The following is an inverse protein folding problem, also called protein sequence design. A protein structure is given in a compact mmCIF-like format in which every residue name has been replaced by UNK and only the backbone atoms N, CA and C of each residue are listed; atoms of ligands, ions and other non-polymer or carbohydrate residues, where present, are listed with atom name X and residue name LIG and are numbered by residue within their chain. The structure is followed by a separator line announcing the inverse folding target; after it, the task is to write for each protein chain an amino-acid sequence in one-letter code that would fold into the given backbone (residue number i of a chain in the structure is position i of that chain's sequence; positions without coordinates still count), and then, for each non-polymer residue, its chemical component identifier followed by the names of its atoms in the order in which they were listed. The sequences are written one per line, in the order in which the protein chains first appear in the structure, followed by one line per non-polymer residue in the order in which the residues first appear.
data_IF_660583498222
#
_entry.id   IF_660583498222
#
_cell.length_a   1.000
_cell.length_b   1.000
_cell.length_c   1.000
_cell.angle_alpha   90.00
_cell.angle_beta   90.00
_cell.angle_gamma   90.00
#
_symmetry.space_group_name_H-M   'P 1'
#
loop_
_entity.id
_entity.type
_entity.pdbx_description
1 polymer ?
#
# COMPACT_ATOMS: atom_id res chain seq x y z
N UNK A 1 -5.17 20.19 5.61
CA UNK A 1 -5.35 18.71 5.86
C UNK A 1 -4.46 17.51 5.41
N UNK A 2 -4.54 17.08 6.06
CA UNK A 2 -3.74 15.43 5.69
C UNK A 2 -4.24 14.26 5.73
N UNK A 3 -4.49 13.60 4.04
CA UNK A 3 -4.84 12.25 3.61
C UNK A 3 -4.05 11.09 4.51
N UNK A 4 -3.98 10.31 5.06
CA UNK A 4 -3.16 9.08 5.49
C UNK A 4 -3.67 7.90 5.12
N UNK A 5 -3.13 6.46 4.86
CA UNK A 5 -3.48 5.67 4.57
C UNK A 5 -2.23 4.66 4.21
N UNK A 6 -2.72 3.39 4.00
CA UNK A 6 -1.71 2.17 2.98
C UNK A 6 -2.32 2.68 1.67
N UNK A 7 -1.34 2.30 0.67
CA UNK A 7 -1.29 2.60 -0.65
C UNK A 7 -2.94 1.62 -1.57
N UNK A 8 -3.03 2.70 -2.47
CA UNK A 8 -4.30 2.02 -3.02
C UNK A 8 -5.63 2.15 -2.53
N UNK A 9 -5.55 2.99 -1.63
CA UNK A 9 -7.30 3.27 -0.75
C UNK A 9 -7.68 4.37 -1.14
N UNK A 10 -7.09 5.00 -2.70
CA UNK A 10 -7.94 6.49 -3.39
C UNK A 10 -7.57 7.77 -2.01
N UNK A 11 -6.64 7.80 -1.58
CA UNK A 11 -6.35 9.26 -1.33
C UNK A 11 -5.97 10.01 -1.88
N UNK A 12 -5.51 10.06 -3.33
CA UNK A 12 -5.03 11.42 -4.46
C UNK A 12 -6.38 11.15 -5.04
N UNK A 13 -7.43 10.23 -4.97
CA UNK A 13 -8.62 10.25 -5.67
C UNK A 13 -9.31 11.27 -5.04
N UNK A 14 -9.64 10.70 -3.54
CA UNK A 14 -10.04 11.49 -2.55
C UNK A 14 -9.87 13.62 -2.68
N UNK A 15 -8.37 13.73 -2.85
CA UNK A 15 -8.31 15.11 -3.04
C UNK A 15 -8.50 15.78 -3.89
N UNK A 16 -8.29 14.82 -5.08
CA UNK A 16 -8.81 15.70 -6.44
C UNK A 16 -10.39 15.43 -6.49
N UNK A 17 -11.84 14.90 -6.11
CA UNK A 17 -13.07 14.85 -5.57
C UNK A 17 -13.37 16.31 -5.09
N UNK A 18 -12.25 16.50 -3.71
CA UNK A 18 -12.66 17.46 -2.83
C UNK A 18 -12.43 18.69 -3.63
N UNK A 19 -10.96 19.22 -4.62
CA UNK A 19 -11.24 19.81 -5.11
C UNK A 19 -12.21 20.48 -6.75
N UNK A 20 -12.40 19.29 -7.16
CA UNK A 20 -13.61 19.55 -7.97
C UNK A 20 -14.96 19.96 -7.54
N UNK A 21 -15.38 19.82 -6.18
CA UNK A 21 -16.41 20.26 -5.32
C UNK A 21 -16.83 20.94 -5.08
N UNK A 22 -15.62 21.61 -4.99
CA UNK A 22 -15.77 23.32 -4.13
C UNK A 22 -15.26 24.24 -5.33
N UNK A 23 -15.72 25.42 -5.54
CA UNK A 23 -15.21 26.24 -6.36
C UNK A 23 -13.94 27.30 -5.80
N UNK A 24 -12.80 26.19 -6.23
CA UNK A 24 -11.09 27.13 -5.96
C UNK A 24 -10.55 26.70 -7.75
N UNK A 25 -9.68 27.56 -6.85
CA UNK A 25 -8.50 27.32 -8.08
C UNK A 25 -7.49 26.38 -7.49
N UNK A 26 -6.78 25.28 -7.88
CA UNK A 26 -6.20 24.01 -6.97
C UNK A 26 -4.30 24.46 -8.34
N UNK A 27 -3.95 23.78 -7.14
CA UNK A 27 -2.25 23.28 -7.91
C UNK A 27 -1.93 21.92 -7.20
N UNK A 28 -1.90 21.00 -8.62
CA UNK A 28 -1.59 19.69 -7.89
C UNK A 28 0.20 19.53 -8.01
N UNK A 29 0.56 18.89 -7.17
CA UNK A 29 1.98 18.41 -7.08
C UNK A 29 2.29 16.78 -6.52
N UNK A 30 3.13 16.25 -7.47
CA UNK A 30 3.36 14.85 -7.08
C UNK A 30 4.65 15.24 -6.46
N UNK A 31 4.75 14.71 -5.18
CA UNK A 31 5.76 15.10 -3.90
C UNK A 31 7.28 13.95 -4.70
N UNK A 32 6.51 12.52 -5.69
CA UNK A 32 7.57 11.42 -4.99
C UNK A 32 8.15 12.20 -6.94
N UNK A 33 7.89 12.78 -8.01
CA UNK A 33 8.43 13.24 -8.86
C UNK A 33 9.36 14.82 -8.70
N UNK A 34 8.77 15.18 -7.76
CA UNK A 34 9.17 17.03 -7.35
C UNK A 34 9.64 17.02 -5.78
N UNK A 35 10.77 16.50 -5.38
CA UNK A 35 11.15 16.35 -4.40
C UNK A 35 12.26 17.43 -3.79
N UNK A 36 12.77 18.20 -4.86
CA UNK A 36 13.49 19.16 -4.14
C UNK A 36 13.02 20.47 -3.45
N UNK A 37 13.89 21.06 -2.60
CA UNK A 37 13.54 21.84 -1.94
C UNK A 37 12.71 23.54 -2.41
N UNK A 38 13.51 23.48 -3.43
CA UNK A 38 13.91 24.52 -4.55
C UNK A 38 12.33 24.48 -5.50
N UNK A 39 11.94 23.33 -5.98
CA UNK A 39 11.01 23.34 -7.11
C UNK A 39 9.15 23.21 -6.09
N UNK A 40 9.35 22.63 -5.16
CA UNK A 40 8.41 23.24 -4.63
C UNK A 40 8.04 24.49 -3.62
N UNK A 41 8.95 24.81 -3.18
CA UNK A 41 8.92 25.99 -2.59
C UNK A 41 8.66 27.36 -4.08
N UNK A 42 9.16 27.06 -4.89
CA UNK A 42 8.48 28.49 -5.90
C UNK A 42 7.16 27.90 -6.80
N UNK A 43 7.23 26.72 -6.93
CA UNK A 43 5.43 26.54 -7.51
C UNK A 43 4.92 26.90 -6.46
N UNK A 44 4.34 26.58 -5.08
CA UNK A 44 3.65 26.93 -4.20
C UNK A 44 3.98 28.50 -3.79
N UNK A 45 4.79 29.21 -3.53
CA UNK A 45 4.96 30.65 -3.45
C UNK A 45 4.13 30.79 -4.51
N UNK A 46 4.76 31.04 -5.98
CA UNK A 46 4.53 31.43 -6.60
C UNK A 46 2.95 31.29 -7.32
N UNK A 47 2.03 30.13 -7.09
CA UNK A 47 0.75 29.62 -7.18
C UNK A 47 0.40 31.11 -5.70
N UNK A 48 0.83 30.55 -4.91
CA UNK A 48 0.11 31.16 -3.61
C UNK A 48 0.21 32.68 -3.53
N UNK A 49 0.89 33.42 -4.33
CA UNK A 49 1.49 34.88 -4.38
C UNK A 49 0.80 35.38 -5.57
N UNK A 50 -0.04 34.85 -6.34
CA UNK A 50 -0.73 35.27 -7.64
C UNK A 50 -2.43 35.76 -7.20
N UNK A 51 -2.81 36.28 -8.02
CA UNK A 51 -4.24 36.90 -7.78
C UNK A 51 -5.03 35.31 -8.56
N UNK A 52 -6.11 34.86 -7.71
CA UNK A 52 -6.74 33.86 -8.36
C UNK A 52 -8.14 34.14 -8.94
N UNK A 53 -8.42 33.36 -9.93
CA UNK A 53 -9.57 33.51 -10.17
C UNK A 53 -10.93 33.13 -10.10
N UNK A 54 -10.71 32.33 -8.37
CA UNK A 54 -11.47 31.73 -7.58
C UNK A 54 -10.90 32.34 -6.14
N UNK A 55 -12.64 32.56 -5.07
CA UNK A 55 -12.72 33.27 -4.03
C UNK A 55 -11.44 32.11 -2.90
N UNK A 56 -11.04 30.91 -3.57
CA UNK A 56 -10.34 30.13 -3.00
C UNK A 56 -9.16 29.40 -3.05
N UNK A 57 -8.02 29.21 -3.04
CA UNK A 57 -6.78 28.60 -3.84
C UNK A 57 -6.58 26.83 -2.71
N UNK A 58 -6.35 25.90 -3.61
CA UNK A 58 -5.91 24.72 -2.64
C UNK A 58 -4.69 24.39 -3.52
N UNK A 59 -3.87 23.92 -2.19
CA UNK A 59 -2.38 23.40 -3.28
C UNK A 59 -2.28 21.63 -2.68
N UNK A 60 -2.39 20.90 -3.84
CA UNK A 60 -2.55 19.56 -3.51
C UNK A 60 -1.33 18.83 -3.43
N UNK A 61 -0.49 18.21 -2.56
CA UNK A 61 1.34 17.87 -2.61
C UNK A 61 0.69 16.30 -2.17
N UNK A 62 0.72 15.40 -3.00
CA UNK A 62 0.59 13.98 -3.17
C UNK A 62 2.20 13.24 -2.98
N UNK A 63 1.27 12.05 -2.26
CA UNK A 63 2.98 11.68 -1.71
C UNK A 63 3.76 12.30 -0.81
N UNK A 64 3.27 13.24 -0.12
CA UNK A 64 4.42 13.90 0.53
C UNK A 64 5.06 13.49 1.73
N UNK A 65 4.99 12.01 1.93
CA UNK A 65 6.32 11.56 3.00
C UNK A 65 7.52 11.08 1.87
N UNK A 66 7.77 11.70 0.23
CA UNK A 66 8.97 11.25 -0.63
C UNK A 66 9.89 12.66 -0.28
N UNK A 67 8.73 13.67 0.78
CA UNK A 67 9.70 15.63 0.49
C UNK A 67 10.68 14.82 1.59
N UNK A 68 12.00 15.69 1.51
CA UNK A 68 13.13 15.64 2.19
C UNK A 68 12.73 16.50 3.59
N UNK A 69 13.39 16.15 4.49
CA UNK A 69 13.12 16.98 6.04
C UNK A 69 13.02 18.72 5.53
N UNK A 70 14.32 19.17 4.78
CA UNK A 70 14.63 20.07 4.32
C UNK A 70 13.23 20.53 3.68
N UNK A 71 12.91 20.60 2.69
CA UNK A 71 11.81 20.59 2.12
C UNK A 71 10.54 20.62 2.57
N UNK A 72 10.26 19.75 3.47
CA UNK A 72 9.15 20.07 4.39
C UNK A 72 9.04 20.93 5.77
N UNK A 73 10.48 21.46 6.29
CA UNK A 73 10.89 22.69 6.82
C UNK A 73 10.39 24.21 5.92
N UNK A 74 10.46 24.18 4.64
CA UNK A 74 10.41 24.96 3.94
C UNK A 74 8.80 25.05 3.60
N UNK A 75 8.38 23.90 3.59
CA UNK A 75 7.14 23.94 3.10
C UNK A 75 6.01 24.31 4.49
N UNK A 76 6.35 23.96 5.69
CA UNK A 76 6.08 24.75 7.14
C UNK A 76 6.39 25.89 7.02
N UNK A 77 6.70 26.58 6.61
CA UNK A 77 6.75 28.19 6.82
C UNK A 77 5.96 29.06 5.53
N UNK A 78 5.89 28.30 4.16
CA UNK A 78 5.05 28.35 3.12
C UNK A 78 3.52 28.45 3.53
N UNK A 79 3.15 27.20 4.09
CA UNK A 79 1.98 26.98 4.92
C UNK A 79 1.48 28.28 5.50
N UNK A 80 2.58 28.73 6.51
CA UNK A 80 2.31 29.25 7.34
C UNK A 80 2.08 30.81 7.06
N UNK A 81 2.73 31.32 6.01
CA UNK A 81 2.76 32.45 5.05
C UNK A 81 1.89 32.71 4.35
N UNK A 82 1.43 31.59 3.98
CA UNK A 82 -0.11 31.76 2.86
C UNK A 82 -1.60 31.27 3.55
N UNK A 83 -1.77 30.73 4.77
CA UNK A 83 -2.51 30.49 5.50
C UNK A 83 -4.03 31.42 5.18
N UNK A 84 -3.74 32.45 4.98
CA UNK A 84 -4.88 32.98 4.56
C UNK A 84 -5.53 33.08 3.13
N UNK A 85 -4.89 33.21 2.52
CA UNK A 85 -4.82 32.64 0.90
C UNK A 85 -5.36 31.49 0.62
N UNK A 86 -4.70 30.21 0.98
CA UNK A 86 -3.92 29.16 0.37
C UNK A 86 -4.63 27.91 1.55
N UNK A 87 -5.19 27.01 1.15
CA UNK A 87 -5.52 25.69 2.30
C UNK A 87 -4.69 24.65 1.50
N UNK A 88 -3.76 23.90 2.10
CA UNK A 88 -3.27 22.61 2.19
C UNK A 88 -4.30 21.09 1.92
N UNK A 89 -3.79 20.54 1.32
CA UNK A 89 -3.95 19.21 1.46
C UNK A 89 -2.79 18.01 0.75
N UNK A 90 -2.35 17.53 2.05
CA UNK A 90 -1.37 16.43 1.77
C UNK A 90 -1.73 15.54 1.80
N UNK A 91 -1.32 14.57 1.52
CA UNK A 91 -1.56 12.95 1.36
C UNK A 91 0.10 12.11 0.97
N UNK A 92 -0.29 11.14 2.05
CA UNK A 92 1.09 9.93 2.32
C UNK A 92 0.50 9.07 3.15
N UNK A 93 1.97 7.95 2.56
CA UNK A 93 1.43 6.55 3.01
C UNK A 93 1.62 6.39 4.68
N UNK A 94 2.91 7.08 4.55
CA UNK A 94 3.80 7.11 5.64
C UNK A 94 3.94 8.24 6.86
N UNK A 95 2.84 8.24 7.39
CA UNK A 95 2.39 9.53 7.80
C UNK A 95 3.91 9.84 9.05
N UNK A 96 4.78 8.75 9.87
CA UNK A 96 5.83 9.06 10.53
C UNK A 96 6.87 9.66 9.76
N UNK A 97 7.25 9.82 8.46
CA UNK A 97 7.90 10.47 7.87
C UNK A 97 7.57 12.06 7.58
N UNK A 98 6.31 12.38 8.09
CA UNK A 98 5.40 13.97 7.79
C UNK A 98 6.59 14.42 9.33
N UNK A 99 6.85 15.60 9.28
CA UNK A 99 7.79 16.20 10.44
C UNK A 99 6.79 16.43 11.22
N UNK A 100 6.52 16.49 12.70
CA UNK A 100 5.52 17.04 13.32
C UNK A 100 5.16 18.09 13.35
N UNK A 101 6.07 19.39 13.41
CA UNK A 101 5.84 20.50 13.02
C UNK A 101 4.46 20.86 11.63
N UNK A 102 4.49 19.72 10.79
CA UNK A 102 3.60 19.71 9.61
C UNK A 102 2.58 19.48 9.90
N UNK A 103 2.31 18.14 10.81
CA UNK A 103 1.38 17.30 11.35
C UNK A 103 0.12 18.10 12.18
N UNK A 104 1.07 18.67 13.25
CA UNK A 104 0.23 19.95 14.02
C UNK A 104 -0.17 21.01 13.46
N UNK A 105 -0.25 21.74 11.98
CA UNK A 105 -0.68 22.45 11.15
C UNK A 105 -1.84 21.54 10.31
N UNK A 106 -1.96 20.54 10.70
CA UNK A 106 -2.51 19.73 9.64
C UNK A 106 -4.31 18.86 10.42
N UNK A 107 -5.13 18.80 10.01
CA UNK A 107 -5.96 17.82 10.25
C UNK A 107 -6.18 16.74 9.58
N UNK A 108 -5.84 15.52 10.85
CA UNK A 108 -5.27 14.54 9.46
C UNK A 108 -6.55 13.72 9.57
N UNK A 109 -6.95 12.77 8.25
CA UNK A 109 -7.80 12.29 8.34
C UNK A 109 -7.20 10.85 7.49
N UNK A 110 -7.77 9.72 8.51
CA UNK A 110 -7.53 8.51 7.70
C UNK A 110 -8.46 7.99 6.88
N UNK A 111 -8.20 7.50 5.94
CA UNK A 111 -8.61 6.67 4.32
C UNK A 111 -8.92 5.21 4.99
N UNK A 112 -9.82 5.04 5.94
CA UNK A 112 -9.83 3.08 5.64
C UNK A 112 -10.23 2.36 4.57
N UNK A 113 -9.53 1.83 3.93
CA UNK A 113 -10.39 1.20 2.95
C UNK A 113 -11.47 0.41 3.13
N UNK A 114 -12.80 0.75 2.19
CA UNK A 114 -14.18 0.13 2.24
C UNK A 114 -13.53 -1.90 2.50
N UNK A 115 -14.77 -2.13 3.45
CA UNK A 115 -14.99 -3.57 3.35
C UNK A 115 -14.78 -4.49 2.24
N UNK A 116 -14.38 -5.79 2.46
CA UNK A 116 -13.93 -6.49 1.00
C UNK A 116 -15.53 -6.76 0.33
N UNK A 117 -16.95 -6.69 0.84
CA UNK A 117 -18.02 -6.77 0.21
C UNK A 117 -18.71 -5.48 -0.86
N UNK A 118 -17.91 -4.32 -0.16
CA UNK A 118 -18.04 -2.55 -1.03
C UNK A 118 -17.06 -2.71 -2.03
N UNK A 119 -15.62 -3.78 -1.70
CA UNK A 119 -14.73 -3.33 -2.41
C UNK A 119 -15.21 -4.46 -3.53
N UNK A 120 -15.97 -5.49 -3.93
CA UNK A 120 -16.38 -6.56 -4.76
C UNK A 120 -17.39 -5.94 -5.76
N UNK A 121 -18.68 -5.75 -4.57
CA UNK A 121 -19.62 -4.59 -6.09
C UNK A 121 -18.77 -3.88 -6.44
N UNK A 122 -18.33 -2.84 -5.75
CA UNK A 122 -17.38 -1.27 -6.83
C UNK A 122 -16.60 -2.52 -7.78
N UNK A 123 -16.08 -3.33 -7.70
CA UNK A 123 -15.41 -4.34 -9.11
C UNK A 123 -16.59 -4.72 -9.88
N UNK A 124 -17.50 -5.31 -9.67
CA UNK A 124 -18.83 -5.52 -9.93
C UNK A 124 -19.91 -5.08 -11.03
N UNK A 125 -19.62 -3.45 -10.52
CA UNK A 125 -19.85 -2.16 -10.81
C UNK A 125 -19.18 -2.27 -12.32
N UNK A 126 -17.62 -2.16 -12.05
CA UNK A 126 -16.94 -1.86 -13.23
C UNK A 126 -17.21 -2.74 -13.98
N UNK A 127 -17.22 -4.26 -13.57
CA UNK A 127 -16.88 -4.87 -14.98
C UNK A 127 -18.66 -5.05 -15.79
N UNK A 128 -19.36 -4.86 -15.60
CA UNK A 128 -20.89 -4.39 -15.87
C UNK A 128 -20.49 -3.27 -16.50
N UNK A 129 -19.82 -1.77 -16.36
CA UNK A 129 -20.11 -0.92 -17.07
C UNK A 129 -19.14 -1.46 -18.87
N UNK A 130 -18.36 -1.85 -18.36
CA UNK A 130 -16.97 -2.47 -19.39
C UNK A 130 -17.55 -3.59 -20.45
N UNK A 131 -18.68 -4.39 -19.86
CA UNK A 131 -20.23 -5.42 -20.68
C UNK A 131 -18.88 -6.66 -20.44
N UNK A 132 -18.20 -6.73 -19.38
CA UNK A 132 -17.39 -7.93 -19.40
C UNK A 132 -18.26 -8.93 -18.52
N UNK A 133 -18.56 -10.42 -18.67
CA UNK A 133 -19.13 -11.31 -18.17
C UNK A 133 -17.87 -11.51 -17.15
N UNK A 134 -18.29 -12.31 -15.77
CA UNK A 134 -17.78 -12.74 -14.41
C UNK A 134 -18.58 -13.55 -13.86
N UNK A 135 -17.88 -14.52 -13.12
CA UNK A 135 -18.80 -15.22 -11.69
C UNK A 135 -18.31 -14.59 -10.48
N UNK A 136 -19.23 -14.67 -9.58
CA UNK A 136 -19.05 -14.25 -8.08
C UNK A 136 -18.09 -14.87 -7.73
N UNK A 137 -17.32 -15.77 -7.70
CA UNK A 137 -16.28 -16.56 -7.64
C UNK A 137 -14.77 -16.15 -7.66
N UNK A 138 -14.91 -15.92 -8.91
CA UNK A 138 -14.08 -15.01 -9.29
C UNK A 138 -13.28 -13.61 -8.97
N UNK A 139 -14.37 -12.61 -8.78
CA UNK A 139 -14.52 -11.48 -8.21
C UNK A 139 -14.00 -11.72 -6.88
N UNK A 140 -14.14 -12.36 -5.61
CA UNK A 140 -14.08 -12.78 -4.37
C UNK A 140 -12.81 -13.05 -4.36
N UNK A 141 -12.12 -14.38 -5.73
CA UNK A 141 -10.87 -14.43 -5.52
C UNK A 141 -9.64 -13.77 -5.77
N UNK A 142 -10.21 -12.48 -6.64
CA UNK A 142 -9.73 -11.20 -7.06
C UNK A 142 -9.73 -10.61 -5.97
N UNK A 143 -10.52 -10.39 -5.00
CA UNK A 143 -10.75 -9.08 -4.18
C UNK A 143 -9.59 -9.65 -2.75
N UNK A 144 -9.98 -10.82 -2.29
CA UNK A 144 -9.35 -11.81 -1.39
C UNK A 144 -7.57 -11.08 -1.65
N UNK A 145 -7.18 -11.37 -2.81
CA UNK A 145 -5.50 -11.36 -3.40
C UNK A 145 -4.81 -9.92 -3.74
N UNK A 146 -6.06 -9.02 -3.67
CA UNK A 146 -5.58 -7.66 -3.80
C UNK A 146 -6.12 -7.28 -2.58
N UNK A 147 -6.70 -6.87 -1.71
CA UNK A 147 -7.30 -6.06 -0.32
C UNK A 147 -6.14 -6.18 0.32
N UNK A 148 -5.70 -5.12 0.98
CA UNK A 148 -7.05 -3.87 0.85
C UNK A 148 -6.07 -2.68 -0.05
N UNK A 149 -5.68 -3.07 -1.15
CA UNK A 149 -5.12 -2.73 -2.06
C UNK A 149 -6.36 -1.99 -3.28
N UNK A 150 -7.16 -1.34 -3.42
CA UNK A 150 -8.22 -1.27 -4.35
C UNK A 150 -7.61 -1.57 -6.15
N UNK A 151 -6.25 -0.82 -6.14
CA UNK A 151 -5.93 -0.22 -7.53
C UNK A 151 -5.46 -1.60 -7.49
N UNK A 152 -4.57 -2.75 -7.01
CA UNK A 152 -4.51 -4.02 -6.99
C UNK A 152 -5.33 -5.05 -7.30
N UNK A 153 -6.69 -4.44 -6.74
CA UNK A 153 -7.75 -5.56 -7.33
C UNK A 153 -7.93 -5.17 -8.73
N UNK A 154 -8.38 -3.89 -8.87
CA UNK A 154 -9.07 -3.27 -10.25
C UNK A 154 -7.98 -3.78 -11.50
N UNK A 155 -6.43 -3.41 -10.90
CA UNK A 155 -5.68 -3.85 -12.00
C UNK A 155 -5.42 -5.62 -12.26
N UNK A 156 -5.26 -5.74 -11.14
CA UNK A 156 -5.84 -7.55 -11.31
C UNK A 156 -6.71 -7.81 -11.88
N UNK A 157 -7.85 -7.46 -11.99
CA UNK A 157 -8.68 -8.23 -12.68
C UNK A 157 -8.99 -7.63 -14.17
N UNK A 158 -8.62 -6.09 -14.37
CA UNK A 158 -8.04 -6.13 -15.64
C UNK A 158 -7.24 -7.11 -16.53
N UNK A 159 -6.21 -7.59 -16.22
CA UNK A 159 -4.96 -8.36 -16.71
C UNK A 159 -5.87 -9.91 -17.25
N UNK A 160 -7.45 -10.58 -16.24
CA UNK A 160 -7.22 -11.15 -16.46
C UNK A 160 -8.50 -11.34 -17.54
N UNK A 161 -8.80 -9.91 -17.83
CA UNK A 161 -10.38 -10.91 -18.95
C UNK A 161 -9.54 -10.57 -20.12
N UNK A 162 -10.24 -11.74 -20.63
CA UNK A 162 -9.90 -12.11 -22.04
C UNK A 162 -11.31 -12.55 -22.83
N UNK A 163 -11.15 -11.89 -24.01
CA UNK A 163 -12.11 -11.76 -25.01
C UNK A 163 -13.50 -11.45 -24.42
N UNK A 164 -13.52 -10.72 -23.38
CA UNK A 164 -14.85 -10.17 -22.63
C UNK A 164 -15.31 -10.57 -21.43
N UNK A 165 -14.46 -11.88 -21.35
CA UNK A 165 -15.15 -12.53 -19.99
C UNK A 165 -13.86 -12.34 -19.23
N UNK A 166 -14.00 -12.08 -17.58
CA UNK A 166 -13.44 -12.70 -16.43
C UNK A 166 -13.14 -13.88 -16.37
N UNK A 167 -11.51 -14.43 -16.37
CA UNK A 167 -11.07 -15.56 -16.36
C UNK A 167 -9.95 -15.45 -15.68
N UNK A 168 -10.42 -16.75 -14.77
CA UNK A 168 -9.00 -16.65 -13.18
C UNK A 168 -8.22 -17.61 -13.97
N UNK A 169 -6.93 -17.53 -13.80
CA UNK A 169 -5.72 -17.92 -14.15
C UNK A 169 -5.57 -19.23 -12.77
N UNK A 170 -5.20 -20.36 -12.96
CA UNK A 170 -5.08 -21.05 -11.88
C UNK A 170 -4.07 -20.68 -11.13
N UNK A 171 -2.45 -20.26 -11.31
CA UNK A 171 -1.53 -19.19 -11.39
C UNK A 171 -2.17 -18.23 -9.99
N UNK A 172 -3.33 -17.38 -10.29
CA UNK A 172 -3.65 -16.43 -9.80
C UNK A 172 -4.41 -17.26 -7.86
N UNK A 173 -5.14 -18.27 -8.25
CA UNK A 173 -5.66 -19.01 -7.21
C UNK A 173 -4.24 -19.97 -6.28
N UNK A 174 -3.06 -20.29 -6.77
CA UNK A 174 -2.24 -20.70 -6.55
C UNK A 174 -1.46 -19.61 -5.33
N UNK A 175 -1.37 -18.24 -5.94
CA UNK A 175 -0.67 -17.04 -5.42
C UNK A 175 -1.67 -16.23 -4.21
N UNK A 176 -2.89 -16.52 -4.36
CA UNK A 176 -3.33 -16.30 -2.65
C UNK A 176 -3.39 -16.95 -1.43
N UNK A 177 -3.45 -18.68 -2.49
CA UNK A 177 -3.53 -19.94 -1.31
C UNK A 177 -1.92 -20.15 -0.55
N UNK A 178 -0.98 -19.57 -1.00
CA UNK A 178 0.17 -20.38 -0.52
C UNK A 178 0.96 -19.52 0.63
N UNK A 179 0.21 -18.64 1.20
CA UNK A 179 0.09 -18.20 2.59
C UNK A 179 -0.79 -18.98 3.46
N UNK A 180 -2.21 -19.28 3.55
CA UNK A 180 -2.41 -20.43 4.40
C UNK A 180 -1.88 -21.43 4.40
N UNK A 181 -1.24 -21.88 3.48
CA UNK A 181 -0.50 -23.58 3.16
C UNK A 181 0.68 -23.20 3.84
N UNK A 182 1.16 -22.19 4.06
CA UNK A 182 2.89 -22.47 4.63
C UNK A 182 2.29 -22.02 5.87
N UNK A 183 1.68 -21.10 6.51
CA UNK A 183 1.10 -21.41 8.41
C UNK A 183 0.19 -23.01 8.46
N UNK A 184 0.06 -23.78 7.87
CA UNK A 184 -0.33 -25.01 7.57
C UNK A 184 0.77 -25.97 7.70
N UNK A 185 1.78 -25.43 7.48
CA UNK A 185 3.01 -26.53 7.15
C UNK A 185 3.94 -25.86 8.46
N UNK A 186 3.74 -24.55 8.95
CA UNK A 186 4.57 -24.30 9.83
C UNK A 186 4.05 -25.36 11.73
N UNK A 187 2.66 -25.18 11.40
CA UNK A 187 1.69 -25.96 12.34
C UNK A 187 2.01 -27.37 12.50
N UNK A 188 2.15 -27.74 11.83
CA UNK A 188 1.43 -28.97 11.55
C UNK A 188 2.45 -30.27 11.22
N UNK A 189 3.60 -29.92 10.30
CA UNK A 189 4.52 -31.03 10.13
C UNK A 189 5.95 -31.00 10.59
N UNK A 190 6.50 -31.77 10.46
CA UNK A 190 8.02 -31.84 10.70
C UNK A 190 9.22 -31.42 10.20
N UNK A 191 9.88 -31.42 11.11
CA UNK A 191 11.37 -30.26 10.73
C UNK A 191 11.42 -30.14 8.86
N UNK A 192 11.86 -31.51 8.75
CA UNK A 192 12.22 -32.12 7.30
C UNK A 192 11.70 -31.88 6.62
N UNK A 193 9.79 -32.54 6.37
CA UNK A 193 8.68 -32.03 5.31
C UNK A 193 8.57 -30.77 5.56
N UNK A 194 8.61 -29.83 6.46
CA UNK A 194 7.90 -28.43 6.28
C UNK A 194 9.05 -27.26 5.57
N UNK A 195 10.33 -28.02 5.69
CA UNK A 195 11.68 -27.04 4.76
C UNK A 195 11.45 -27.56 2.96
N UNK A 196 10.85 -28.74 2.82
CA UNK A 196 10.75 -28.90 1.24
C UNK A 196 9.57 -28.75 0.70
N UNK A 197 8.54 -29.23 1.36
CA UNK A 197 7.01 -28.45 0.78
C UNK A 197 7.11 -27.11 1.28
N UNK A 198 7.56 -25.76 2.18
CA UNK A 198 7.89 -24.59 1.78
C UNK A 198 8.61 -24.44 0.38
N UNK A 199 9.75 -25.15 0.92
CA UNK A 199 9.98 -25.08 -1.00
C UNK A 199 9.94 -24.76 -1.91
N UNK A 200 9.09 -25.79 -2.26
CA UNK A 200 8.01 -26.45 -3.45
C UNK A 200 7.01 -25.30 -3.41
N UNK A 201 6.35 -24.77 -2.35
CA UNK A 201 4.97 -24.30 -2.80
C UNK A 201 5.74 -22.86 -2.66
N UNK A 202 6.74 -22.37 -3.34
CA UNK A 202 7.14 -21.01 -2.77
C UNK A 202 7.81 -20.94 -4.54
N UNK A 203 8.16 -21.96 -4.84
CA UNK A 203 8.64 -21.90 -6.46
C UNK A 203 7.35 -22.41 -7.41
N UNK A 204 6.39 -23.08 -7.02
CA UNK A 204 5.01 -23.36 -8.17
C UNK A 204 4.41 -21.44 -7.77
N UNK A 205 3.95 -20.69 -6.67
CA UNK A 205 3.86 -19.78 -6.52
C UNK A 205 4.18 -18.82 -7.07
N UNK A 206 5.17 -18.80 -7.87
CA UNK A 206 6.21 -17.17 -8.72
C UNK A 206 5.95 -16.27 -8.22
N UNK A 207 5.76 -16.18 -6.75
CA UNK A 207 5.75 -15.19 -5.80
C UNK A 207 7.27 -14.20 -6.44
N UNK A 208 6.98 -12.96 -6.38
CA UNK A 208 8.46 -12.00 -6.15
C UNK A 208 8.27 -11.14 -5.10
N UNK A 209 7.41 -10.76 -4.61
CA UNK A 209 7.86 -10.28 -2.98
C UNK A 209 6.74 -10.90 -2.18
N UNK A 210 7.61 -10.91 -0.83
CA UNK A 210 7.15 -11.74 0.26
C UNK A 210 6.84 -10.64 1.90
N UNK A 211 6.73 -9.64 1.15
CA UNK A 211 6.31 -8.29 2.38
C UNK A 211 5.18 -8.25 2.93
N UNK A 212 3.99 -8.88 1.99
CA UNK A 212 2.64 -9.48 2.64
C UNK A 212 2.63 -11.04 3.52
N UNK A 213 3.80 -11.59 3.55
CA UNK A 213 4.17 -12.78 4.03
C UNK A 213 4.52 -12.83 5.68
N UNK A 214 6.10 -11.41 5.58
CA UNK A 214 6.27 -11.45 6.52
C UNK A 214 5.38 -10.98 7.56
N UNK A 215 4.68 -9.38 7.18
CA UNK A 215 3.22 -9.20 7.72
C UNK A 215 2.45 -10.88 8.30
N UNK A 216 1.81 -11.33 7.62
CA UNK A 216 1.10 -12.72 8.15
C UNK A 216 1.97 -13.28 8.99
N UNK A 217 3.23 -13.77 9.01
CA UNK A 217 3.65 -14.76 10.30
C UNK A 217 3.61 -13.62 11.23
N UNK A 218 3.86 -12.67 11.03
CA UNK A 218 4.29 -11.60 12.42
C UNK A 218 2.46 -11.56 13.04
N UNK A 219 1.54 -11.06 12.50
CA UNK A 219 0.62 -11.47 12.89
C UNK A 219 -0.67 -12.51 13.10
N UNK A 220 0.61 -13.46 12.88
CA UNK A 220 -0.37 -15.27 13.38
C UNK A 220 0.85 -15.67 13.99
N UNK A 221 1.71 -14.97 14.47
CA UNK A 221 2.95 -15.55 15.39
C UNK A 221 2.31 -16.60 16.37
N UNK A 222 1.41 -15.92 17.19
CA UNK A 222 0.95 -17.00 18.24
C UNK A 222 0.47 -18.42 18.18
N UNK A 223 0.26 -18.63 16.48
CA UNK A 223 -0.52 -19.96 16.84
C UNK A 223 0.65 -20.66 16.16
N UNK A 224 2.09 -20.48 15.46
CA UNK A 224 2.78 -21.60 15.45
C UNK A 224 3.99 -21.21 15.82
N UNK A 225 4.59 -20.42 16.13
CA UNK A 225 5.74 -19.98 16.84
C UNK A 225 5.75 -20.33 18.36
N UNK A 226 4.92 -21.14 19.20
CA UNK A 226 4.59 -21.34 19.94
C UNK A 226 6.10 -21.81 21.45
N UNK A 227 6.31 -21.02 22.30
CA UNK A 227 6.92 -21.38 22.72
C UNK A 227 8.73 -20.82 22.42
N UNK A 228 8.49 -20.44 21.23
CA UNK A 228 9.79 -19.32 20.49
C UNK A 228 9.26 -17.91 19.98
N UNK A 229 8.44 -17.28 20.63
CA UNK A 229 7.82 -16.45 19.61
C UNK A 229 8.71 -14.91 19.84
N UNK A 230 9.65 -14.99 20.79
CA UNK A 230 10.32 -14.29 21.08
C UNK A 230 12.09 -14.24 19.98
N UNK A 231 11.77 -15.01 19.58
CA UNK A 231 13.37 -15.45 18.62
C UNK A 231 12.87 -15.55 17.19
N UNK A 232 11.78 -16.09 16.98
CA UNK A 232 10.78 -16.32 15.59
C UNK A 232 10.93 -14.32 15.43
N UNK A 233 10.35 -13.53 16.25
CA UNK A 233 10.27 -12.14 15.67
C UNK A 233 11.33 -10.96 15.35
N UNK A 234 12.92 -11.67 16.24
CA UNK A 234 14.29 -11.67 15.79
C UNK A 234 14.62 -11.78 14.59
N UNK A 235 14.32 -13.22 13.99
CA UNK A 235 14.32 -13.64 12.46
C UNK A 235 13.59 -12.91 11.65
N UNK A 236 12.07 -12.72 12.10
CA UNK A 236 11.47 -12.25 10.85
C UNK A 236 12.21 -10.61 10.88
N UNK A 237 13.02 -9.78 11.74
CA UNK A 237 12.97 -8.50 11.90
C UNK A 237 14.60 -8.60 11.08
N UNK A 238 15.14 -9.11 11.12
CA UNK A 238 16.32 -9.87 10.82
C UNK A 238 16.50 -10.09 8.67
N UNK A 239 15.47 -10.66 8.60
CA UNK A 239 15.13 -11.01 6.87
C UNK A 239 14.04 -10.11 6.64
N UNK A 240 13.28 -9.64 6.92
CA UNK A 240 12.37 -7.92 6.51
C UNK A 240 13.71 -7.27 6.08
N UNK A 241 14.84 -6.69 7.40
CA UNK A 241 15.65 -5.61 6.60
C UNK A 241 16.28 -6.25 5.83
N UNK A 242 16.77 -7.34 5.64
CA UNK A 242 18.00 -7.90 4.53
C UNK A 242 16.58 -7.85 3.05
N UNK A 243 15.45 -8.18 3.05
CA UNK A 243 14.21 -8.34 2.14
C UNK A 243 14.45 -6.86 0.93
N UNK A 244 14.96 -5.67 1.76
CA UNK A 244 15.14 -4.19 1.03
C UNK A 244 16.30 -4.25 0.20
N UNK A 245 17.16 -4.88 0.36
CA UNK A 245 18.41 -5.15 -0.01
C UNK A 245 18.64 -5.85 -1.05
N UNK A 246 18.41 -6.73 -0.82
CA UNK A 246 19.48 -8.67 -1.55
C UNK A 246 18.46 -8.44 -3.13
N UNK A 247 19.15 -9.30 -3.72
CA UNK A 247 18.60 -9.14 -4.98
C UNK A 247 17.74 -10.54 -5.22
N UNK A 248 18.38 -11.59 -4.86
CA UNK A 248 17.51 -12.69 -4.96
C UNK A 248 16.42 -12.53 -3.18
N UNK A 249 15.41 -12.55 -3.89
CA UNK A 249 14.05 -12.56 -2.42
C UNK A 249 13.80 -14.13 -2.24
N UNK A 250 13.86 -14.82 -3.05
CA UNK A 250 13.93 -16.46 -2.79
C UNK A 250 14.55 -17.06 -2.00
N UNK A 251 15.96 -16.74 -2.10
CA UNK A 251 16.58 -17.18 -1.39
C UNK A 251 16.70 -16.64 0.54
N UNK A 252 16.50 -15.58 0.30
CA UNK A 252 16.27 -14.86 1.48
C UNK A 252 15.44 -15.01 2.85
N UNK A 253 13.94 -15.58 1.74
CA UNK A 253 12.91 -15.77 2.36
C UNK A 253 12.79 -17.62 3.08
N UNK A 254 13.83 -18.37 1.91
CA UNK A 254 14.32 -19.60 2.46
C UNK A 254 15.01 -19.83 3.13
N UNK A 255 16.13 -18.25 3.83
CA UNK A 255 16.82 -18.76 4.79
C UNK A 255 16.23 -18.23 5.92
N UNK A 256 15.47 -17.40 5.91
CA UNK A 256 14.55 -17.24 7.26
C UNK A 256 13.67 -18.66 7.97
N UNK A 257 13.08 -19.59 6.45
CA UNK A 257 12.27 -20.71 7.07
C UNK A 257 12.99 -21.54 7.74
N UNK A 258 14.52 -21.63 7.32
CA UNK A 258 15.50 -22.36 7.57
C UNK A 258 15.89 -22.08 9.26
N UNK A 259 15.84 -20.71 9.92
CA UNK A 259 16.37 -20.87 10.71
C UNK A 259 15.10 -20.88 11.66
N UNK A 260 13.25 -20.26 11.05
CA UNK A 260 12.80 -20.24 11.72
C UNK A 260 11.99 -21.72 11.80
N UNK A 261 11.98 -22.78 11.22
CA UNK A 261 11.85 -24.17 11.42
C UNK A 261 13.18 -25.01 12.18
N UNK A 262 14.39 -24.32 12.37
CA UNK A 262 15.56 -24.78 13.52
C UNK A 262 15.36 -23.86 14.64
N UNK A 263 14.25 -23.31 15.00
CA UNK A 263 14.18 -23.04 16.58
C UNK A 263 12.75 -23.55 16.73
N UNK A 264 11.72 -23.39 16.08
CA UNK A 264 10.59 -23.97 16.41
C UNK A 264 10.36 -25.68 16.62
N UNK A 265 10.90 -26.28 16.03
CA UNK A 265 10.85 -27.63 15.99
C UNK A 265 12.56 -28.28 15.56
#
# INVERSE_FOLDING_TARGET
MCIRDSAGTGKTTLAKLLVNNIDCDYLYINASDENSVDVVREKVKNFASTLGFKDMKVIILDECDYITPNAQAALRNLMETFSKNCRFILTCNYVERIIDPIQSRCQSFQVVPPDRKQVAQHLANILNNENIEYDIKDIATIVNGGYPDIRRVINGSQRQVVNGKLVIDENTITQNDYKSKVLDILKTQDKKSSFQNIRQLLADSKVSDFSDLFRLLFDTIDDWGTGHIAECILILSKYQQSDAVVVDKEINIMSMFVEIIGTIK
#
